data_IF_888210114111
#
_entry.id   IF_888210114111
#
_cell.length_a   1.000
_cell.length_b   1.000
_cell.length_c   1.000
_cell.angle_alpha   90.00
_cell.angle_beta   90.00
_cell.angle_gamma   90.00
#
_symmetry.space_group_name_H-M   'P 1'
#
loop_
_entity.id
_entity.type
_entity.pdbx_description
1 polymer ?
#
# COMPACT_ATOMS: atom_id res chain seq x y z
N UNK A 1 33.71 -33.12 -19.65
CA UNK A 1 33.47 -32.71 -20.88
C UNK A 1 34.26 -33.73 -21.75
N UNK A 2 33.36 -35.00 -22.12
CA UNK A 2 32.99 -35.66 -23.39
C UNK A 2 32.32 -35.39 -24.75
N UNK A 3 33.00 -35.50 -25.99
CA UNK A 3 32.26 -35.08 -26.73
C UNK A 3 30.90 -36.09 -27.30
N UNK A 4 29.66 -35.11 -27.56
CA UNK A 4 28.66 -35.94 -27.32
C UNK A 4 27.35 -35.19 -26.16
N UNK A 5 28.11 -34.89 -25.02
CA UNK A 5 28.15 -34.21 -23.62
C UNK A 5 26.81 -33.13 -24.02
N UNK A 6 26.06 -33.13 -22.90
CA UNK A 6 25.15 -31.90 -23.28
C UNK A 6 25.50 -31.69 -22.05
N UNK A 7 25.71 -29.57 -22.23
CA UNK A 7 25.86 -29.24 -20.98
C UNK A 7 25.42 -27.53 -21.20
N UNK A 8 24.96 -27.51 -19.88
CA UNK A 8 24.08 -26.01 -19.37
C UNK A 8 25.71 -24.81 -19.45
N UNK A 9 25.43 -23.50 -19.76
CA UNK A 9 26.21 -22.82 -20.07
C UNK A 9 25.95 -21.34 -19.62
N UNK A 10 26.29 -20.29 -19.63
CA UNK A 10 26.17 -18.78 -19.27
C UNK A 10 26.63 -18.18 -20.54
N UNK A 11 25.22 -17.94 -21.63
CA UNK A 11 25.51 -16.80 -22.25
C UNK A 11 25.06 -15.41 -22.21
N UNK A 12 25.62 -14.17 -22.12
CA UNK A 12 25.02 -12.91 -21.81
C UNK A 12 24.30 -12.76 -20.59
N UNK A 13 24.46 -13.44 -19.65
CA UNK A 13 23.91 -14.00 -18.17
C UNK A 13 22.56 -14.99 -18.40
N UNK A 14 22.17 -15.06 -19.31
CA UNK A 14 21.34 -16.40 -19.29
C UNK A 14 21.78 -17.64 -19.51
N UNK A 15 21.14 -18.83 -18.63
CA UNK A 15 21.17 -20.15 -18.93
C UNK A 15 20.86 -20.68 -20.50
N UNK A 16 22.31 -21.71 -21.14
CA UNK A 16 21.76 -22.04 -22.45
C UNK A 16 22.39 -23.22 -22.60
N UNK A 17 21.28 -24.49 -22.87
CA UNK A 17 22.04 -25.95 -23.70
C UNK A 17 22.79 -25.89 -24.75
N UNK A 18 24.07 -26.72 -24.95
CA UNK A 18 24.80 -27.00 -26.14
C UNK A 18 25.20 -28.45 -25.61
N UNK A 19 25.51 -28.93 -27.02
CA UNK A 19 26.14 -30.11 -27.32
C UNK A 19 28.17 -30.03 -27.21
N UNK A 20 28.69 -30.30 -26.41
CA UNK A 20 30.21 -30.55 -26.42
C UNK A 20 30.69 -31.36 -27.85
N UNK A 21 31.11 -30.55 -28.73
CA UNK A 21 31.50 -31.28 -29.94
C UNK A 21 33.26 -31.98 -30.19
N UNK A 22 33.83 -30.38 -29.85
CA UNK A 22 35.41 -30.77 -29.92
C UNK A 22 36.10 -29.34 -28.87
N UNK A 23 37.49 -30.63 -28.77
CA UNK A 23 38.25 -29.10 -28.12
C UNK A 23 38.86 -28.47 -28.60
N UNK A 24 39.10 -26.86 -28.35
CA UNK A 24 39.50 -25.64 -29.03
C UNK A 24 40.88 -25.30 -28.59
N UNK A 25 41.76 -25.42 -28.85
CA UNK A 25 43.25 -25.71 -27.93
C UNK A 25 43.21 -26.25 -27.43
N UNK A 26 43.93 -25.34 -26.47
CA UNK A 26 44.69 -26.23 -24.65
C UNK A 26 43.92 -26.00 -23.43
N UNK A 27 42.70 -24.92 -23.23
CA UNK A 27 41.63 -24.34 -22.34
C UNK A 27 40.60 -24.52 -22.84
N UNK A 28 40.21 -24.56 -24.18
CA UNK A 28 38.44 -24.44 -24.65
C UNK A 28 37.93 -25.36 -25.19
N UNK A 29 36.59 -25.22 -25.16
CA UNK A 29 35.85 -26.24 -25.38
C UNK A 29 34.76 -25.38 -26.96
N UNK A 30 34.14 -26.01 -28.12
CA UNK A 30 33.17 -25.93 -29.00
C UNK A 30 32.29 -26.54 -28.19
N UNK A 31 31.02 -25.78 -28.44
CA UNK A 31 29.85 -25.88 -27.79
C UNK A 31 28.90 -25.86 -29.11
N UNK A 32 27.75 -26.69 -29.16
CA UNK A 32 27.01 -25.97 -30.47
C UNK A 32 25.66 -26.22 -29.58
N UNK A 33 25.04 -24.94 -29.96
CA UNK A 33 23.65 -24.77 -29.28
C UNK A 33 22.24 -25.14 -29.91
N UNK A 34 21.17 -25.44 -29.14
CA UNK A 34 19.73 -26.04 -30.39
C UNK A 34 19.76 -24.94 -31.75
N UNK A 35 20.62 -24.18 -31.85
CA UNK A 35 20.27 -23.41 -33.49
C UNK A 35 21.15 -23.89 -34.01
N UNK A 36 22.14 -24.83 -33.73
CA UNK A 36 23.76 -25.11 -34.38
C UNK A 36 24.64 -24.24 -34.71
N UNK A 37 24.34 -23.43 -33.75
CA UNK A 37 25.40 -22.40 -33.32
C UNK A 37 26.94 -22.87 -32.93
N UNK A 38 27.97 -22.36 -32.81
CA UNK A 38 29.11 -22.87 -32.51
C UNK A 38 29.68 -21.84 -31.41
N UNK A 39 29.73 -21.53 -29.91
CA UNK A 39 30.33 -21.08 -28.95
C UNK A 39 31.43 -21.80 -28.11
N UNK A 40 32.57 -20.86 -28.32
CA UNK A 40 33.80 -20.89 -27.97
C UNK A 40 34.01 -20.71 -26.43
N UNK A 41 33.70 -21.62 -25.80
CA UNK A 41 33.81 -21.11 -24.01
C UNK A 41 34.96 -21.91 -23.04
N UNK A 42 35.09 -21.26 -22.18
CA UNK A 42 36.12 -21.90 -21.10
C UNK A 42 35.33 -23.23 -20.20
N UNK A 43 35.66 -24.27 -19.68
CA UNK A 43 34.96 -24.99 -18.86
C UNK A 43 34.51 -24.29 -17.85
N UNK A 44 35.04 -23.26 -17.46
CA UNK A 44 34.32 -22.88 -15.91
C UNK A 44 33.38 -21.78 -16.35
N UNK A 45 32.92 -21.38 -17.24
CA UNK A 45 31.78 -20.89 -18.14
C UNK A 45 30.57 -21.91 -17.80
N UNK A 46 30.76 -23.26 -17.77
CA UNK A 46 29.75 -24.10 -17.62
C UNK A 46 29.27 -24.30 -16.19
N UNK A 47 27.62 -24.13 -16.30
CA UNK A 47 26.53 -24.28 -15.51
C UNK A 47 26.74 -25.39 -14.85
N UNK A 48 26.76 -26.50 -15.55
CA UNK A 48 26.08 -27.52 -15.10
C UNK A 48 26.51 -28.95 -16.46
N UNK A 49 26.95 -30.07 -16.18
CA UNK A 49 26.93 -31.17 -17.19
C UNK A 49 26.24 -32.28 -17.04
N UNK A 50 25.17 -32.51 -18.07
CA UNK A 50 24.16 -33.40 -17.78
C UNK A 50 24.83 -35.04 -18.04
N UNK A 51 24.24 -35.63 -17.14
CA UNK A 51 25.15 -37.15 -16.89
C UNK A 51 23.79 -38.12 -18.38
N UNK A 52 24.70 -38.94 -18.89
CA UNK A 52 24.04 -39.88 -19.83
C UNK A 52 25.04 -40.06 -20.99
N UNK A 53 24.13 -40.55 -21.71
CA UNK A 53 24.83 -41.19 -23.28
C UNK A 53 25.09 -39.85 -24.04
N UNK A 54 26.28 -39.91 -24.64
CA UNK A 54 26.41 -38.97 -26.17
C UNK A 54 25.66 -38.65 -26.72
N UNK A 55 25.05 -37.51 -27.16
CA UNK A 55 23.65 -37.17 -28.29
C UNK A 55 24.65 -37.23 -29.54
N UNK A 56 23.94 -37.79 -30.43
CA UNK A 56 24.18 -37.70 -31.52
C UNK A 56 24.25 -36.35 -32.26
N UNK A 57 23.33 -35.54 -32.40
CA UNK A 57 23.17 -34.22 -33.30
C UNK A 57 22.71 -32.98 -31.88
N UNK A 58 23.11 -32.05 -32.53
CA UNK A 58 22.44 -30.76 -31.77
C UNK A 58 20.75 -30.75 -31.99
N UNK A 59 19.85 -31.17 -33.05
CA UNK A 59 18.88 -31.51 -32.84
C UNK A 59 17.75 -32.33 -32.06
N UNK A 60 18.55 -32.92 -30.91
CA UNK A 60 17.89 -33.76 -30.00
C UNK A 60 17.89 -33.10 -28.82
N UNK A 61 18.30 -31.66 -28.71
CA UNK A 61 18.16 -30.85 -27.57
C UNK A 61 16.74 -30.56 -27.44
N UNK A 62 15.90 -30.09 -28.48
CA UNK A 62 14.75 -29.71 -28.25
C UNK A 62 13.71 -30.53 -27.71
N UNK A 63 13.73 -31.79 -28.18
CA UNK A 63 13.06 -33.12 -27.25
C UNK A 63 13.49 -33.19 -26.07
N UNK A 64 15.15 -33.02 -25.50
CA UNK A 64 15.70 -33.42 -24.23
C UNK A 64 15.20 -32.28 -23.74
N UNK A 65 14.63 -31.13 -23.90
CA UNK A 65 13.80 -30.07 -22.89
C UNK A 65 12.83 -30.32 -22.79
N UNK A 66 11.89 -30.54 -24.02
CA UNK A 66 10.60 -31.00 -23.57
C UNK A 66 10.36 -32.16 -22.96
N UNK A 67 11.38 -32.73 -23.19
CA UNK A 67 10.81 -34.10 -21.70
C UNK A 67 11.16 -33.60 -20.35
N UNK A 68 12.26 -33.13 -20.38
CA UNK A 68 12.39 -32.20 -19.02
C UNK A 68 11.90 -31.19 -18.38
N UNK A 69 11.03 -30.22 -18.94
CA UNK A 69 10.23 -29.26 -19.19
C UNK A 69 9.15 -30.11 -18.25
N UNK A 70 8.68 -31.17 -18.78
CA UNK A 70 7.38 -32.45 -18.22
C UNK A 70 7.68 -32.67 -16.44
N UNK A 71 8.76 -32.51 -16.39
CA UNK A 71 9.52 -33.53 -14.92
C UNK A 71 9.31 -32.03 -13.72
N UNK A 72 9.01 -30.96 -14.35
CA UNK A 72 9.57 -29.42 -13.61
C UNK A 72 8.47 -29.63 -12.97
N UNK A 73 8.34 -29.82 -11.78
CA UNK A 73 6.97 -29.53 -10.60
C UNK A 73 7.78 -28.89 -9.24
N UNK A 74 7.47 -27.89 -9.06
CA UNK A 74 8.03 -26.64 -7.87
C UNK A 74 7.60 -28.09 -6.69
N UNK A 75 6.16 -27.83 -6.64
CA UNK A 75 5.92 -28.75 -5.31
C UNK A 75 6.67 -30.21 -4.79
N UNK A 76 7.08 -30.44 -5.61
CA UNK A 76 8.59 -31.74 -5.29
C UNK A 76 9.44 -31.30 -4.37
N UNK A 77 10.05 -29.98 -4.58
CA UNK A 77 10.71 -29.61 -3.89
C UNK A 77 10.50 -29.60 -2.58
N UNK A 78 9.57 -28.99 -2.07
CA UNK A 78 8.77 -29.36 -0.35
C UNK A 78 8.89 -30.62 0.00
N UNK A 79 8.92 -31.82 -0.26
CA UNK A 79 8.83 -32.88 -0.04
C UNK A 79 10.20 -33.73 -0.08
N UNK A 80 11.10 -33.52 -0.96
CA UNK A 80 12.69 -33.41 -1.28
C UNK A 80 13.84 -32.53 0.17
N UNK A 81 12.73 -31.17 0.55
CA UNK A 81 13.47 -30.64 1.84
C UNK A 81 13.29 -31.73 3.11
N UNK A 82 12.08 -31.72 3.21
CA UNK A 82 11.63 -32.40 3.60
C UNK A 82 12.45 -34.23 4.49
N UNK A 83 13.03 -35.00 3.46
CA UNK A 83 13.44 -35.85 3.23
C UNK A 83 14.83 -35.25 3.74
N UNK A 84 15.72 -34.57 2.97
CA UNK A 84 16.70 -34.42 2.84
C UNK A 84 17.02 -33.81 4.45
N UNK A 85 15.98 -33.14 5.06
CA UNK A 85 16.49 -32.50 6.71
C UNK A 85 16.26 -33.79 7.47
N UNK A 86 15.53 -34.81 7.27
CA UNK A 86 15.43 -35.95 8.14
C UNK A 86 17.13 -36.38 8.25
N UNK A 87 17.26 -36.57 6.59
CA UNK A 87 18.77 -37.78 6.38
C UNK A 87 19.79 -36.51 7.16
N UNK A 88 19.81 -35.39 6.91
CA UNK A 88 21.18 -34.48 7.17
C UNK A 88 22.07 -34.48 5.60
N UNK A 89 21.42 -34.61 4.67
CA UNK A 89 21.69 -34.79 3.25
C UNK A 89 21.90 -33.48 2.68
N UNK A 90 23.03 -33.19 1.65
CA UNK A 90 22.74 -32.07 0.67
C UNK A 90 22.50 -33.19 -0.64
N UNK A 91 21.71 -32.21 -1.56
CA UNK A 91 21.57 -32.72 -2.36
C UNK A 91 22.74 -32.54 -3.62
N UNK A 92 22.42 -33.23 -4.81
CA UNK A 92 22.93 -32.86 -6.38
C UNK A 92 21.85 -33.48 -7.02
N UNK A 93 22.27 -32.50 -8.28
CA UNK A 93 21.03 -32.76 -9.34
C UNK A 93 20.43 -34.08 -9.34
N UNK A 94 21.90 -35.16 -9.39
CA UNK A 94 21.41 -36.38 -9.71
C UNK A 94 20.88 -37.05 -8.29
N UNK A 95 21.15 -36.55 -7.04
CA UNK A 95 20.81 -37.75 -6.01
C UNK A 95 19.39 -37.09 -5.64
N UNK A 96 18.97 -35.74 -6.31
CA UNK A 96 17.39 -35.15 -6.30
C UNK A 96 17.03 -35.54 -7.00
N UNK A 97 17.41 -36.32 -8.00
CA UNK A 97 16.48 -36.67 -9.58
C UNK A 97 16.03 -38.42 -8.88
N UNK A 98 17.05 -38.94 -8.72
CA UNK A 98 17.05 -40.07 -7.88
C UNK A 98 16.26 -40.33 -6.85
N UNK A 99 15.91 -39.30 -5.90
CA UNK A 99 14.71 -38.97 -4.95
C UNK A 99 13.43 -38.81 -5.30
N UNK A 100 13.40 -37.82 -6.35
CA UNK A 100 12.22 -37.33 -6.87
C UNK A 100 11.57 -38.38 -7.66
N UNK A 101 12.44 -38.99 -8.81
CA UNK A 101 12.02 -39.66 -9.98
C UNK A 101 12.42 -40.86 -10.05
N UNK A 102 13.38 -41.83 -8.68
CA UNK A 102 13.79 -43.11 -8.75
C UNK A 102 14.68 -43.20 -9.97
N UNK A 103 15.28 -42.11 -10.61
CA UNK A 103 15.98 -42.30 -12.30
C UNK A 103 17.36 -41.19 -11.93
N UNK A 104 17.79 -41.39 -12.61
CA UNK A 104 19.26 -40.67 -12.88
C UNK A 104 19.26 -40.42 -14.48
N UNK A 105 18.69 -40.73 -15.59
CA UNK A 105 18.60 -40.39 -16.32
C UNK A 105 18.97 -38.74 -16.79
N UNK A 106 19.49 -38.61 -17.88
CA UNK A 106 19.53 -37.15 -18.24
C UNK A 106 18.61 -36.04 -18.41
N UNK A 107 17.50 -36.43 -18.64
CA UNK A 107 16.26 -35.27 -18.27
C UNK A 107 15.75 -34.96 -17.23
N UNK A 108 15.69 -35.78 -16.22
CA UNK A 108 15.65 -36.13 -14.80
C UNK A 108 16.23 -35.26 -13.96
N UNK A 109 18.11 -35.64 -14.35
CA UNK A 109 18.79 -34.68 -13.69
C UNK A 109 18.70 -33.52 -13.91
N UNK A 110 18.24 -32.52 -15.28
CA UNK A 110 18.18 -31.93 -15.98
C UNK A 110 17.45 -30.77 -15.37
N UNK A 111 15.67 -31.37 -14.75
CA UNK A 111 15.18 -30.62 -13.96
C UNK A 111 15.36 -30.97 -12.81
N UNK A 112 15.63 -31.62 -12.50
CA UNK A 112 16.30 -31.56 -10.79
C UNK A 112 17.35 -30.32 -10.78
N UNK A 113 18.30 -30.07 -11.42
CA UNK A 113 19.09 -29.11 -11.63
C UNK A 113 18.45 -27.85 -11.66
N UNK A 114 17.06 -27.49 -12.64
CA UNK A 114 16.32 -26.77 -12.96
C UNK A 114 15.95 -26.11 -11.56
N UNK A 115 14.93 -27.43 -10.94
CA UNK A 115 14.30 -26.85 -9.74
C UNK A 115 15.24 -26.55 -8.77
N UNK A 116 16.58 -26.80 -8.55
CA UNK A 116 17.55 -26.70 -7.28
C UNK A 116 17.83 -25.08 -7.74
N UNK A 117 18.22 -24.68 -8.91
CA UNK A 117 18.65 -23.79 -9.18
C UNK A 117 17.45 -22.28 -9.44
N UNK A 118 16.52 -22.84 -9.68
CA UNK A 118 15.62 -21.64 -9.27
C UNK A 118 14.43 -21.47 -8.04
N UNK A 119 15.35 -22.55 -7.34
CA UNK A 119 14.64 -22.40 -5.59
C UNK A 119 15.14 -21.25 -5.11
N UNK A 120 14.36 -20.53 -3.95
CA UNK A 120 14.61 -19.67 -3.18
C UNK A 120 14.33 -20.18 -2.24
N UNK A 121 13.81 -21.21 -1.74
CA UNK A 121 12.96 -21.13 -0.33
C UNK A 121 13.55 -22.61 0.35
N UNK A 122 13.74 -23.18 -0.40
CA UNK A 122 14.15 -24.80 0.14
C UNK A 122 15.25 -25.53 0.72
N UNK A 123 16.60 -24.98 -0.51
CA UNK A 123 18.20 -24.98 -0.94
C UNK A 123 18.80 -24.04 -1.13
N UNK A 124 19.63 -24.14 -0.23
CA UNK A 124 20.85 -23.17 -0.53
C UNK A 124 21.72 -23.72 -1.03
N UNK A 125 22.42 -23.12 -2.30
CA UNK A 125 23.45 -23.63 -3.22
C UNK A 125 25.17 -23.44 -2.25
N UNK A 126 25.92 -24.70 -2.27
CA UNK A 126 27.42 -24.48 -1.54
C UNK A 126 28.44 -25.25 -2.55
N UNK A 127 28.89 -24.63 -3.49
CA UNK A 127 29.48 -25.00 -4.30
C UNK A 127 29.10 -25.96 -5.57
N UNK A 128 28.90 -27.58 -5.24
CA UNK A 128 28.46 -28.39 -6.28
C UNK A 128 27.39 -28.68 -6.22
N UNK A 129 27.16 -28.71 -4.52
CA UNK A 129 25.75 -29.44 -4.18
C UNK A 129 24.90 -28.18 -3.12
N UNK A 130 23.47 -28.74 -2.94
CA UNK A 130 22.40 -28.00 -2.62
C UNK A 130 22.00 -28.03 -1.48
N UNK A 131 22.09 -27.51 0.06
CA UNK A 131 22.16 -28.17 1.00
C UNK A 131 21.06 -27.65 1.55
N UNK A 132 19.79 -27.94 2.09
CA UNK A 132 18.33 -28.00 2.77
C UNK A 132 18.39 -26.75 4.13
N UNK A 133 17.67 -26.08 3.86
CA UNK A 133 17.55 -24.74 4.69
C UNK A 133 17.18 -25.27 5.85
N UNK A 134 17.51 -24.61 7.56
CA UNK A 134 16.92 -25.04 8.32
C UNK A 134 15.31 -24.17 7.85
N UNK A 135 14.34 -25.40 9.11
CA UNK A 135 12.90 -24.90 8.78
C UNK A 135 12.51 -23.69 9.50
N UNK A 136 12.96 -23.33 10.51
CA UNK A 136 13.24 -21.88 10.89
C UNK A 136 13.43 -21.29 9.57
N UNK A 137 14.45 -21.03 8.79
CA UNK A 137 14.70 -20.57 7.67
C UNK A 137 13.42 -20.32 6.99
N UNK A 138 13.23 -21.62 5.97
CA UNK A 138 11.97 -21.82 5.48
C UNK A 138 10.56 -21.24 5.83
N UNK A 139 10.95 -21.00 7.07
CA UNK A 139 9.48 -20.47 7.74
C UNK A 139 9.07 -19.31 7.71
N UNK A 140 10.56 -18.64 7.92
CA UNK A 140 10.72 -17.26 7.57
C UNK A 140 10.05 -16.73 6.28
N UNK A 141 11.13 -17.16 5.76
CA UNK A 141 11.01 -17.25 4.36
C UNK A 141 9.77 -17.18 3.54
N UNK A 142 9.31 -18.46 3.57
CA UNK A 142 7.86 -18.32 3.78
C UNK A 142 6.89 -17.65 3.94
N UNK A 143 6.99 -16.98 5.24
CA UNK A 143 5.96 -15.97 5.82
C UNK A 143 6.55 -14.43 5.18
N UNK A 144 7.49 -14.15 4.95
CA UNK A 144 8.40 -13.27 3.73
C UNK A 144 7.34 -12.92 2.88
N UNK A 145 7.83 -14.19 1.91
CA UNK A 145 7.21 -14.63 0.55
C UNK A 145 5.63 -14.31 0.89
N UNK A 146 4.39 -14.97 1.64
CA UNK A 146 3.27 -14.51 1.92
C UNK A 146 2.68 -13.20 1.89
N UNK A 147 3.76 -12.48 2.97
CA UNK A 147 3.29 -10.82 3.33
C UNK A 147 3.88 -9.88 2.36
N UNK A 148 4.41 -10.34 1.01
CA UNK A 148 4.91 -9.73 -0.01
C UNK A 148 4.00 -9.93 -1.40
N UNK A 149 3.45 -11.05 -1.05
CA UNK A 149 2.19 -11.54 -1.80
C UNK A 149 1.20 -10.62 -1.72
N UNK A 150 1.05 -10.62 -0.39
CA UNK A 150 -0.54 -9.89 0.36
C UNK A 150 -0.23 -8.87 0.31
N UNK A 151 0.71 -7.76 0.27
CA UNK A 151 1.03 -6.40 0.07
C UNK A 151 0.60 -5.63 -1.66
N UNK A 152 1.18 -7.13 -2.38
CA UNK A 152 1.26 -6.54 -3.64
C UNK A 152 -0.35 -6.24 -3.88
N UNK A 153 -1.05 -8.00 -3.60
CA UNK A 153 -2.57 -8.13 -4.11
C UNK A 153 -3.33 -6.89 -3.34
N UNK A 154 -2.88 -6.37 -2.44
CA UNK A 154 -3.61 -5.30 -1.82
C UNK A 154 -3.43 -4.23 -2.24
N UNK A 155 -2.12 -3.83 -3.31
CA UNK A 155 -1.73 -2.43 -3.66
C UNK A 155 -2.45 -2.36 -5.37
N UNK A 156 -2.29 -4.00 -5.41
CA UNK A 156 -3.14 -4.01 -7.10
C UNK A 156 -4.61 -3.54 -6.85
N UNK A 157 -5.59 -3.57 -6.02
CA UNK A 157 -6.23 -3.92 -5.06
C UNK A 157 -6.76 -2.32 -4.70
N UNK A 158 -6.22 -1.62 -4.47
CA UNK A 158 -6.01 -0.16 -4.30
C UNK A 158 -6.13 0.57 -5.39
N UNK A 159 -5.23 0.01 -6.46
CA UNK A 159 -5.17 0.87 -8.05
C UNK A 159 -6.59 0.10 -8.60
N UNK A 160 -7.13 -0.85 -8.77
CA UNK A 160 -8.21 -1.09 -8.67
C UNK A 160 -9.01 0.13 -8.98
N UNK A 161 -9.71 -0.36 -7.57
CA UNK A 161 -10.53 0.65 -7.02
C UNK A 161 -10.62 1.98 -7.00
N UNK A 162 -9.37 2.76 -6.90
CA UNK A 162 -8.92 4.11 -7.17
C UNK A 162 -9.02 4.27 -8.91
N UNK A 163 -8.89 3.46 -9.67
CA UNK A 163 -8.95 3.50 -11.10
C UNK A 163 -10.49 3.83 -11.35
N UNK A 164 -11.38 2.58 -11.15
CA UNK A 164 -12.92 2.38 -11.27
C UNK A 164 -13.53 3.91 -10.68
N UNK A 165 -12.91 4.44 -9.71
CA UNK A 165 -13.81 5.84 -9.32
C UNK A 165 -13.38 6.99 -10.41
N UNK A 166 -12.11 7.14 -10.15
CA UNK A 166 -11.44 8.02 -11.63
C UNK A 166 -11.89 8.09 -12.73
N UNK A 167 -12.27 6.86 -13.18
CA UNK A 167 -13.04 6.34 -14.48
C UNK A 167 -14.71 6.66 -14.85
N UNK A 168 -15.33 6.58 -13.81
CA UNK A 168 -16.94 6.51 -13.09
C UNK A 168 -17.59 8.44 -13.33
N UNK A 169 -16.90 9.19 -13.47
CA UNK A 169 -17.02 10.10 -13.70
C UNK A 169 -17.00 10.71 -15.28
N UNK A 170 -16.85 9.92 -15.84
CA UNK A 170 -16.88 10.35 -17.26
C UNK A 170 -18.17 9.84 -18.27
N UNK A 171 -19.36 8.41 -17.40
CA UNK A 171 -20.11 8.15 -18.11
C UNK A 171 -21.29 8.38 -17.42
N UNK A 172 -22.44 8.46 -17.90
CA UNK A 172 -23.49 9.21 -17.43
C UNK A 172 -24.12 8.43 -16.34
N UNK A 173 -25.28 8.90 -15.78
CA UNK A 173 -26.18 8.93 -15.02
C UNK A 173 -26.60 6.66 -14.75
N UNK A 174 -27.24 6.49 -14.01
CA UNK A 174 -28.08 5.34 -14.09
C UNK A 174 -27.21 3.60 -14.36
N UNK A 175 -26.59 2.84 -13.48
CA UNK A 175 -27.15 2.10 -13.53
C UNK A 175 -27.20 1.77 -11.36
N UNK A 176 -27.46 0.71 -10.95
CA UNK A 176 -27.64 0.12 -9.54
C UNK A 176 -26.04 -1.13 -9.32
N UNK A 177 -25.46 -0.51 -9.66
CA UNK A 177 -23.88 -0.83 -9.71
C UNK A 177 -23.01 -0.21 -7.74
N UNK A 178 -22.90 -1.22 -7.61
CA UNK A 178 -22.47 -0.51 -6.22
C UNK A 178 -21.63 0.05 -5.81
N UNK A 179 -21.32 1.08 -5.30
CA UNK A 179 -20.34 2.34 -5.07
C UNK A 179 -18.90 1.46 -4.72
N UNK A 180 -17.86 1.56 -5.46
CA UNK A 180 -16.33 1.24 -5.29
C UNK A 180 -16.18 2.16 -4.27
N UNK A 181 -16.47 1.32 -3.02
CA UNK A 181 -15.84 1.94 -1.58
C UNK A 181 -14.54 1.61 -1.30
N UNK A 182 -13.62 2.04 -0.85
CA UNK A 182 -12.22 1.83 -0.10
C UNK A 182 -12.43 0.79 0.68
N UNK A 183 -11.00 0.15 0.39
CA UNK A 183 -11.86 -1.10 2.26
C UNK A 183 -10.60 -0.55 3.06
N UNK A 184 -10.36 -1.36 4.60
CA UNK A 184 -9.80 -0.90 5.26
C UNK A 184 -8.33 -1.10 5.27
N UNK A 185 -7.83 -1.89 4.40
CA UNK A 185 -6.64 -1.88 3.55
C UNK A 185 -6.02 -0.72 3.10
N UNK A 186 -6.88 -0.07 2.15
CA UNK A 186 -6.63 1.05 1.77
C UNK A 186 -6.18 2.46 2.04
N UNK A 187 -6.85 2.85 3.38
CA UNK A 187 -6.41 3.91 4.71
C UNK A 187 -5.19 4.36 4.61
N UNK A 188 -3.80 3.71 4.99
CA UNK A 188 -2.61 3.71 5.03
C UNK A 188 -2.57 4.58 3.69
N UNK A 189 -2.95 3.84 2.68
CA UNK A 189 -2.25 4.88 1.25
C UNK A 189 -3.21 6.46 1.22
N UNK A 190 -3.97 6.62 1.56
CA UNK A 190 -5.10 7.57 1.13
C UNK A 190 -4.51 9.02 2.39
N UNK A 191 -3.73 8.01 3.94
CA UNK A 191 -3.22 8.76 5.01
C UNK A 191 -2.29 9.55 4.46
N UNK A 192 -1.66 8.91 3.08
CA UNK A 192 -0.28 9.48 3.06
C UNK A 192 -0.34 10.49 1.74
N UNK A 193 -1.83 10.22 1.02
CA UNK A 193 -1.69 11.05 -0.09
C UNK A 193 -2.46 12.64 0.97
N UNK A 194 -3.68 12.47 1.56
CA UNK A 194 -4.08 13.18 2.71
C UNK A 194 -2.94 14.08 2.99
N UNK A 195 -1.99 13.57 3.53
CA UNK A 195 -0.70 14.19 4.83
C UNK A 195 0.24 14.40 3.74
N UNK A 196 0.90 14.32 2.60
CA UNK A 196 1.35 15.22 1.26
C UNK A 196 0.60 15.91 0.33
N UNK A 197 -0.69 16.27 0.63
CA UNK A 197 -1.31 17.28 0.12
C UNK A 197 -1.40 18.24 0.90
N UNK A 198 -1.40 18.06 2.65
CA UNK A 198 -1.32 19.09 3.44
C UNK A 198 0.28 19.88 4.09
N UNK A 199 0.96 18.83 3.97
CA UNK A 199 2.69 19.38 4.54
C UNK A 199 3.40 19.56 2.96
N UNK A 200 3.26 19.49 1.61
CA UNK A 200 3.43 18.95 0.85
C UNK A 200 5.29 18.72 1.35
N UNK A 201 6.45 19.10 0.69
CA UNK A 201 7.88 19.11 0.94
C UNK A 201 8.35 18.58 2.56
N UNK A 202 7.59 19.19 3.34
CA UNK A 202 7.76 18.61 4.83
C UNK A 202 7.18 17.76 4.92
N UNK A 203 6.25 16.71 4.24
CA UNK A 203 6.12 15.57 4.34
C UNK A 203 7.06 14.10 4.65
N UNK A 204 7.01 13.67 5.37
CA UNK A 204 7.78 12.81 6.05
C UNK A 204 7.73 11.18 5.00
N UNK A 205 6.62 10.96 4.42
CA UNK A 205 6.40 10.31 3.66
C UNK A 205 6.09 10.78 1.82
N UNK A 206 6.87 11.61 1.45
CA UNK A 206 6.97 12.04 0.05
C UNK A 206 6.86 11.02 -0.84
N UNK A 207 8.06 10.69 -0.55
CA UNK A 207 8.43 9.57 -1.88
C UNK A 207 7.37 8.64 -1.74
N UNK A 208 6.80 8.04 -1.09
CA UNK A 208 5.28 7.22 -1.26
C UNK A 208 4.43 7.54 -1.79
N UNK A 209 4.27 8.78 -1.56
CA UNK A 209 3.16 9.73 -1.53
C UNK A 209 3.60 9.99 -3.64
N UNK A 210 4.62 10.38 -3.84
CA UNK A 210 4.95 10.42 -5.19
C UNK A 210 4.24 9.07 -6.07
N UNK A 211 5.08 7.99 -5.13
CA UNK A 211 4.83 6.93 -5.80
C UNK A 211 3.30 6.40 -6.02
N UNK A 212 2.66 7.06 -5.42
CA UNK A 212 1.36 6.73 -5.46
C UNK A 212 0.63 7.49 -6.37
N UNK A 213 1.12 8.77 -6.64
CA UNK A 213 0.26 9.31 -7.54
C UNK A 213 0.76 9.14 -9.22
N UNK A 214 2.15 8.29 -9.34
CA UNK A 214 2.51 7.98 -10.21
C UNK A 214 1.97 7.05 -11.22
N UNK A 215 1.38 6.17 -9.72
CA UNK A 215 0.92 4.66 -9.93
C UNK A 215 -0.55 5.14 -10.19
N UNK A 216 -1.25 6.08 -10.22
CA UNK A 216 -2.57 6.84 -10.55
C UNK A 216 -2.47 7.73 -11.38
N UNK A 217 -1.32 7.67 -12.35
CA UNK A 217 -1.07 8.78 -13.76
C UNK A 217 -1.19 10.08 -13.35
N UNK A 218 -0.73 10.58 -12.12
CA UNK A 218 -0.94 12.00 -11.52
C UNK A 218 0.83 12.28 -11.17
N UNK A 219 0.46 13.95 -11.70
CA UNK A 219 2.04 14.53 -11.56
C UNK A 219 2.23 14.21 -9.97
N UNK A 220 3.92 14.30 -9.55
CA UNK A 220 4.53 14.72 -8.23
C UNK A 220 4.38 15.59 -7.33
N UNK A 221 3.56 16.36 -7.61
CA UNK A 221 3.60 17.73 -7.01
C UNK A 221 2.23 17.28 -6.13
N UNK A 222 2.08 18.51 -4.74
CA UNK A 222 1.10 18.18 -4.16
C UNK A 222 -0.24 18.41 -3.94
N UNK A 223 -0.42 19.29 -4.90
CA UNK A 223 -1.76 19.72 -5.24
C UNK A 223 -1.98 18.78 -6.59
N UNK A 224 -1.58 17.74 -6.97
CA UNK A 224 -1.72 16.70 -7.39
C UNK A 224 -2.30 15.89 -6.46
N UNK A 225 -1.83 15.79 -5.75
CA UNK A 225 -2.49 14.87 -4.65
C UNK A 225 -3.69 15.60 -3.81
N UNK A 226 -3.87 16.94 -3.35
CA UNK A 226 -5.16 17.09 -3.61
C UNK A 226 -6.20 17.12 -4.48
N UNK A 227 -5.99 17.13 -5.64
CA UNK A 227 -6.56 17.05 -7.14
C UNK A 227 -7.08 15.39 -6.60
N UNK A 228 -6.60 14.46 -7.06
CA UNK A 228 -6.59 12.95 -6.69
C UNK A 228 -7.41 12.52 -5.10
N UNK A 229 -7.19 13.58 -4.65
CA UNK A 229 -8.23 13.59 -3.15
C UNK A 229 -9.61 13.62 -3.29
N UNK A 230 -10.18 14.76 -4.44
CA UNK A 230 -10.96 15.73 -4.74
C UNK A 230 -11.77 14.69 -5.97
N UNK A 231 -10.53 13.99 -6.50
CA UNK A 231 -11.35 13.25 -7.60
C UNK A 231 -11.91 11.71 -7.05
N UNK A 232 -11.23 11.59 -6.17
CA UNK A 232 -11.56 10.04 -5.59
C UNK A 232 -12.98 10.12 -4.50
N UNK A 233 -13.46 11.42 -4.61
CA UNK A 233 -14.39 11.75 -3.22
C UNK A 233 -14.37 11.63 -2.01
N UNK A 234 -12.89 12.04 -1.61
CA UNK A 234 -12.36 11.97 -0.58
C UNK A 234 -12.42 13.30 0.03
N UNK A 235 -12.29 14.38 -0.39
CA UNK A 235 -12.62 15.87 -0.26
C UNK A 235 -12.73 16.73 -1.09
N UNK A 236 -13.43 17.78 -0.80
CA UNK A 236 -14.40 18.57 -1.23
C UNK A 236 -13.34 19.53 -1.87
N UNK A 237 -13.41 19.92 -3.55
CA UNK A 237 -12.66 20.97 -4.28
C UNK A 237 -12.25 22.39 -3.31
N UNK A 238 -13.43 22.82 -2.85
CA UNK A 238 -13.40 24.00 -1.47
C UNK A 238 -12.99 23.23 -0.23
N UNK A 239 -11.80 22.20 0.07
CA UNK A 239 -11.77 21.53 1.19
C UNK A 239 -10.62 22.60 2.01
N UNK A 240 -11.15 22.97 3.13
CA UNK A 240 -10.23 23.88 3.83
C UNK A 240 -9.31 23.54 4.35
N UNK A 241 -7.62 23.27 3.62
CA UNK A 241 -6.42 22.85 4.42
C UNK A 241 -6.21 23.39 5.23
N UNK A 242 -6.57 24.63 5.37
CA UNK A 242 -5.65 25.13 6.71
C UNK A 242 -6.33 24.97 7.99
N UNK A 243 -7.93 24.03 7.50
CA UNK A 243 -8.45 23.69 9.53
C UNK A 243 -7.76 22.65 9.54
N UNK A 244 -7.68 21.78 8.68
CA UNK A 244 -7.18 20.12 8.51
C UNK A 244 -5.63 20.10 9.02
N UNK A 245 -4.61 20.98 8.13
CA UNK A 245 -3.55 21.41 9.10
C UNK A 245 -2.90 21.60 10.53
N UNK A 246 -3.98 22.45 10.50
CA UNK A 246 -4.73 23.12 12.28
C UNK A 246 -5.38 22.06 13.11
N UNK A 247 -5.73 20.86 12.56
CA UNK A 247 -6.72 20.17 13.78
C UNK A 247 -7.87 20.42 13.75
N UNK A 248 -8.66 21.56 13.26
CA UNK A 248 -9.50 22.81 14.07
C UNK A 248 -10.65 21.83 13.70
N UNK A 249 -11.59 21.27 14.70
CA UNK A 249 -12.79 20.10 14.92
C UNK A 249 -14.03 21.15 13.97
N UNK A 250 -14.11 20.31 12.87
CA UNK A 250 -15.43 21.15 12.20
C UNK A 250 -17.19 20.63 12.45
N UNK A 251 -16.42 19.32 13.08
CA UNK A 251 -18.16 18.78 13.76
C UNK A 251 -17.93 18.97 15.44
N UNK A 252 -18.95 19.00 15.89
CA UNK A 252 -18.79 18.63 17.31
C UNK A 252 -18.87 16.96 17.57
N UNK A 253 -18.82 16.37 18.97
CA UNK A 253 -19.09 15.57 19.53
C UNK A 253 -20.68 14.95 19.76
N UNK A 254 -20.91 13.66 19.47
CA UNK A 254 -21.92 13.19 19.58
C UNK A 254 -22.77 13.34 20.52
N UNK A 255 -21.63 13.19 21.78
CA UNK A 255 -22.59 13.94 23.46
C UNK A 255 -23.22 15.20 23.39
N UNK A 256 -22.18 16.02 22.90
CA UNK A 256 -22.05 17.55 23.11
C UNK A 256 -23.80 17.65 22.28
N UNK A 257 -23.54 17.16 20.99
CA UNK A 257 -24.91 17.48 20.11
C UNK A 257 -26.10 16.77 20.83
N UNK A 258 -26.34 15.61 21.35
CA UNK A 258 -27.40 15.10 22.13
C UNK A 258 -27.64 15.84 23.29
N UNK A 259 -26.73 16.43 23.96
CA UNK A 259 -27.16 17.62 25.45
C UNK A 259 -27.78 18.73 25.16
N UNK A 260 -27.27 19.12 23.76
CA UNK A 260 -27.78 20.39 22.84
C UNK A 260 -29.18 19.89 23.18
N UNK A 261 -29.52 19.11 22.11
CA UNK A 261 -31.16 18.55 21.77
C UNK A 261 -31.83 18.61 23.16
N UNK A 262 -31.23 18.06 23.72
CA UNK A 262 -32.14 17.38 25.20
C UNK A 262 -32.12 19.09 26.47
N UNK A 263 -31.39 19.97 25.89
CA UNK A 263 -30.71 21.18 26.97
C UNK A 263 -32.33 22.44 25.61
N UNK A 264 -32.86 21.76 24.48
CA UNK A 264 -33.72 22.63 23.52
C UNK A 264 -34.98 21.86 24.05
N UNK A 265 -34.91 20.48 24.15
CA UNK A 265 -36.08 20.13 24.61
C UNK A 265 -36.88 20.23 25.82
N UNK A 266 -35.97 20.64 27.01
CA UNK A 266 -36.11 21.02 28.39
C UNK A 266 -35.37 21.70 28.68
N UNK A 267 -35.66 23.24 28.47
CA UNK A 267 -35.32 24.49 28.23
C UNK A 267 -34.36 24.73 30.33
N UNK A 268 -33.44 25.26 30.88
CA UNK A 268 -33.52 25.52 31.87
C UNK A 268 -34.30 26.57 32.30
N UNK A 269 -34.49 26.23 33.91
CA UNK A 269 -35.41 27.05 34.69
C UNK A 269 -34.38 28.62 34.37
N UNK A 270 -35.35 29.74 34.38
CA UNK A 270 -34.68 30.93 35.02
C UNK A 270 -33.16 31.15 36.32
N UNK A 271 -32.45 31.05 36.36
CA UNK A 271 -31.70 31.03 37.39
C UNK A 271 -32.07 32.28 38.49
N UNK A 272 -32.33 33.52 38.57
CA UNK A 272 -33.07 34.55 39.54
C UNK A 272 -33.53 35.49 38.57
N UNK A 273 -35.14 36.36 39.44
CA UNK A 273 -35.81 37.17 38.41
C UNK A 273 -34.67 38.50 37.82
N UNK A 274 -35.17 38.35 36.57
CA UNK A 274 -34.48 39.24 35.39
C UNK A 274 -35.39 40.66 36.10
N UNK A 275 -34.24 41.96 35.57
CA UNK A 275 -35.02 42.68 35.61
C UNK A 275 -35.61 43.46 34.47
N UNK A 276 -37.28 43.44 33.91
CA UNK A 276 -37.74 43.64 32.56
C UNK A 276 -37.37 45.52 32.33
N UNK A 277 -36.87 44.96 31.12
CA UNK A 277 -36.46 46.28 30.46
C UNK A 277 -37.19 46.92 29.28
N UNK A 278 -38.24 45.92 28.93
CA UNK A 278 -38.82 45.81 27.89
C UNK A 278 -39.80 46.62 27.07
N UNK A 279 -39.67 48.11 28.24
CA UNK A 279 -40.29 49.06 27.56
C UNK A 279 -38.93 50.00 27.11
N UNK A 280 -37.83 49.58 27.09
CA UNK A 280 -36.44 50.32 26.84
C UNK A 280 -36.20 49.90 25.06
N UNK A 281 -36.46 50.97 24.61
CA UNK A 281 -36.04 50.70 22.88
C UNK A 281 -34.73 49.85 22.97
N UNK A 282 -34.27 48.78 22.47
CA UNK A 282 -33.07 48.23 22.28
C UNK A 282 -32.42 48.61 20.97
N UNK A 283 -31.21 48.83 20.73
CA UNK A 283 -30.32 48.83 19.21
C UNK A 283 -29.28 47.63 19.02
N UNK A 284 -29.28 46.89 18.22
CA UNK A 284 -28.08 46.04 18.41
C UNK A 284 -27.65 46.67 16.95
N UNK A 285 -25.90 46.93 16.63
CA UNK A 285 -25.03 47.58 15.57
C UNK A 285 -24.27 46.82 14.79
N UNK A 286 -25.02 45.82 14.35
CA UNK A 286 -24.04 44.69 13.35
C UNK A 286 -23.89 44.97 12.01
N UNK A 287 -22.95 44.02 11.45
CA UNK A 287 -23.11 43.66 10.07
C UNK A 287 -24.05 42.81 9.11
N UNK A 288 -24.45 43.17 8.22
CA UNK A 288 -25.87 42.34 7.65
C UNK A 288 -25.73 40.65 7.94
N UNK A 289 -24.36 40.29 7.86
CA UNK A 289 -24.30 38.90 7.56
C UNK A 289 -23.76 38.52 9.15
N UNK A 290 -24.62 39.35 10.17
CA UNK A 290 -24.18 38.85 11.53
C UNK A 290 -24.99 37.58 12.30
N UNK A 291 -24.78 36.54 12.69
CA UNK A 291 -25.94 35.59 12.82
C UNK A 291 -25.57 35.46 14.58
N UNK A 292 -24.91 35.90 15.33
CA UNK A 292 -24.29 36.05 16.59
C UNK A 292 -24.94 37.13 17.41
N UNK A 293 -25.82 37.56 17.78
CA UNK A 293 -25.79 39.12 18.32
C UNK A 293 -24.95 38.99 19.68
N UNK A 294 -24.03 38.93 20.02
CA UNK A 294 -23.93 39.34 21.48
C UNK A 294 -24.26 40.08 22.67
N UNK A 295 -24.57 41.47 21.99
CA UNK A 295 -24.76 42.97 23.21
C UNK A 295 -25.76 43.38 21.85
N UNK A 296 -26.56 44.65 22.81
CA UNK A 296 -27.15 45.75 22.17
C UNK A 296 -27.45 46.54 23.36
N UNK A 297 -28.03 47.94 22.89
CA UNK A 297 -27.85 49.08 24.04
C UNK A 297 -28.99 49.49 24.03
N UNK A 298 -29.50 49.93 25.17
CA UNK A 298 -30.57 51.27 25.12
C UNK A 298 -30.43 52.75 25.97
N UNK A 299 -30.76 53.52 25.92
CA UNK A 299 -30.58 55.14 26.34
C UNK A 299 -31.94 55.34 27.03
N UNK A 300 -31.75 55.44 28.46
CA UNK A 300 -32.77 56.13 29.31
C UNK A 300 -32.14 57.70 29.90
N UNK A 301 -33.17 58.54 29.67
CA UNK A 301 -32.77 59.82 29.97
C UNK A 301 -33.64 60.29 31.43
N UNK A 302 -32.87 60.73 32.49
CA UNK A 302 -33.31 60.92 33.61
C UNK A 302 -33.29 61.91 34.37
N UNK A 303 -34.25 62.03 35.37
CA UNK A 303 -34.21 63.37 35.85
C UNK A 303 -33.03 64.14 35.94
N UNK A 304 -33.03 65.74 35.40
CA UNK A 304 -32.28 66.43 35.96
C UNK A 304 -31.07 66.36 34.05
N UNK A 305 -31.77 65.64 32.90
CA UNK A 305 -31.52 65.83 31.65
C UNK A 305 -30.11 65.15 31.55
N UNK A 306 -29.58 63.95 32.47
CA UNK A 306 -28.58 62.90 32.72
C UNK A 306 -29.05 61.63 31.84
N UNK A 307 -28.13 60.95 31.08
CA UNK A 307 -28.00 60.02 30.07
C UNK A 307 -27.83 58.68 30.98
N UNK A 308 -28.39 57.55 30.89
CA UNK A 308 -28.05 56.07 31.59
C UNK A 308 -28.29 55.16 30.50
N UNK A 309 -26.62 54.74 30.16
CA UNK A 309 -26.55 53.80 28.85
C UNK A 309 -26.83 52.51 29.54
N UNK A 310 -27.52 51.60 29.12
CA UNK A 310 -27.44 50.62 29.35
C UNK A 310 -27.32 49.32 27.97
N UNK A 311 -26.23 48.67 28.46
CA UNK A 311 -25.08 47.86 27.72
C UNK A 311 -26.02 45.98 28.29
N UNK A 312 -26.55 45.56 27.38
CA UNK A 312 -27.53 44.55 27.03
C UNK A 312 -26.00 43.58 26.63
N UNK A 313 -26.06 42.37 27.08
CA UNK A 313 -24.99 41.28 26.97
C UNK A 313 -26.08 40.25 27.12
N UNK A 314 -25.76 39.22 25.79
CA UNK A 314 -25.92 37.95 25.59
C UNK A 314 -25.90 36.89 26.86
N UNK A 315 -27.15 35.94 27.38
CA UNK A 315 -26.71 35.15 28.72
C UNK A 315 -26.61 33.99 28.35
N UNK A 316 -25.61 33.19 27.64
CA UNK A 316 -25.22 32.30 27.48
C UNK A 316 -25.05 31.08 28.36
N UNK A 317 -24.62 31.83 29.42
CA UNK A 317 -24.76 30.97 30.92
C UNK A 317 -25.96 30.24 31.53
N UNK A 318 -27.09 30.88 30.79
CA UNK A 318 -28.55 30.60 30.67
C UNK A 318 -28.21 28.77 30.68
N UNK A 319 -27.79 28.37 29.51
CA UNK A 319 -27.91 27.16 28.84
C UNK A 319 -26.56 26.22 28.82
N UNK A 320 -25.75 26.96 29.81
CA UNK A 320 -24.63 26.24 30.55
C UNK A 320 -24.23 26.10 31.74
N UNK A 321 -23.38 25.33 32.39
CA UNK A 321 -23.20 25.22 33.60
C UNK A 321 -21.65 24.95 33.88
N UNK A 322 -20.84 26.14 34.90
CA UNK A 322 -19.82 25.75 34.44
C UNK A 322 -19.00 24.23 34.71
N UNK A 323 -18.02 23.65 33.86
CA UNK A 323 -17.81 22.22 34.34
C UNK A 323 -18.47 21.46 33.58
N UNK A 324 -19.73 21.63 33.10
CA UNK A 324 -20.82 20.97 32.08
C UNK A 324 -19.89 20.86 30.85
N UNK A 325 -20.49 19.64 30.07
CA UNK A 325 -20.50 19.15 29.01
C UNK A 325 -20.38 20.57 27.98
N UNK A 326 -20.89 21.20 28.08
CA UNK A 326 -21.08 22.28 27.03
C UNK A 326 -20.03 23.19 27.17
N UNK A 327 -19.68 23.61 28.80
CA UNK A 327 -18.77 24.44 28.87
C UNK A 327 -17.15 23.94 28.73
N UNK A 328 -17.11 22.35 28.81
CA UNK A 328 -15.78 21.94 28.48
C UNK A 328 -15.54 21.84 27.08
N UNK A 329 -16.55 21.88 25.76
CA UNK A 329 -16.11 21.92 24.77
C UNK A 329 -16.37 23.46 24.00
N UNK A 330 -16.91 24.53 24.90
CA UNK A 330 -16.74 25.43 24.56
C UNK A 330 -14.90 26.04 24.60
N UNK A 331 -14.27 25.83 25.93
CA UNK A 331 -13.23 25.91 26.61
C UNK A 331 -12.35 25.37 25.67
N UNK A 332 -12.76 24.53 24.87
CA UNK A 332 -11.48 23.18 24.26
C UNK A 332 -11.39 24.51 22.75
N UNK A 333 -12.81 24.64 22.18
CA UNK A 333 -12.67 25.81 21.07
C UNK A 333 -11.80 26.65 21.05
N UNK A 334 -12.28 27.16 22.51
CA UNK A 334 -11.90 28.68 23.04
C UNK A 334 -12.12 30.03 22.21
N UNK A 335 -12.60 30.04 20.97
CA UNK A 335 -13.39 30.67 20.18
C UNK A 335 -13.86 30.57 18.98
N UNK A 336 -14.75 31.09 18.48
CA UNK A 336 -15.72 31.13 16.95
C UNK A 336 -14.09 31.66 15.92
N UNK A 337 -14.82 30.11 15.53
CA UNK A 337 -13.66 30.39 13.54
C UNK A 337 -14.27 30.72 12.81
N UNK A 338 -14.37 32.25 12.67
CA UNK A 338 -15.59 33.12 11.04
C UNK A 338 -13.87 32.94 9.91
N UNK A 339 -14.60 32.14 8.92
CA UNK A 339 -13.62 31.51 7.35
C UNK A 339 -14.48 32.45 6.47
N UNK A 340 -13.75 33.12 5.80
CA UNK A 340 -14.78 33.30 4.14
C UNK A 340 -15.04 31.91 3.88
N UNK A 341 -16.57 31.86 3.14
CA UNK A 341 -17.09 31.14 2.36
C UNK A 341 -17.03 30.58 1.13
#
# INVERSE_FOLDING_TARGET
MEKGRLVEFKLKGEPHLALADRPEGKKNWVLIDQRGQAHSIHPRQVIYEIPGEPYAAYTDIEGFVAEAEGYIDPDNLEVAWELLTELEESATPESLAQLLFSDVSGPLCYAAHRLLADDKLYFKQKGDCYEPRPAAQVEELQLQISREATRKAEWEGFLARAQAILTRESDEADTEGKAVEFEKSDRPRLEILERYALLGDESSQKAAAQDILTALGRDKYPDAAFKALVDLGLWDEHENLALRRRHIPTQFPEDVTAAVAQIIAQPPADPSPRADLTHLKLYTIDDESTREIDDGLSCETLPGGRQKLWIHIADPTRWLSPGDLLDTEARKRCTTVYLPT
#
